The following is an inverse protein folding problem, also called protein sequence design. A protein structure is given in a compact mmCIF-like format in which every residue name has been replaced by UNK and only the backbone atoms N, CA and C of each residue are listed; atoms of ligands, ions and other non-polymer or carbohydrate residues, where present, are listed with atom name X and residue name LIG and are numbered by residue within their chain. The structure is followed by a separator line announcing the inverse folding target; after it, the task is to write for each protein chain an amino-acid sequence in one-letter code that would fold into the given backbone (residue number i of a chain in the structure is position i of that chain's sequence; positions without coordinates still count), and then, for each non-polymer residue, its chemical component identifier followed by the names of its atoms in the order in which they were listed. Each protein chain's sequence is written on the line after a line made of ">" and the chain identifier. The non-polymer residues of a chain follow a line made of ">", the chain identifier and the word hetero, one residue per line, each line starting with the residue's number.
data_IF_361793947520
#
_entry.id   IF_361793947520
#
_cell.length_a   1.000
_cell.length_b   1.000
_cell.length_c   1.000
_cell.angle_alpha   90.00
_cell.angle_beta   90.00
_cell.angle_gamma   90.00
#
_symmetry.space_group_name_H-M   'P 1'
#
loop_
_entity.id
_entity.type
_entity.pdbx_description
1 polymer ?
#
# COMPACT_ATOMS: atom_id res chain seq x y z
N UNK A 1 -60.74 1.26 -11.35
CA UNK A 1 -59.98 -0.34 -11.58
C UNK A 1 -60.31 -0.27 -13.12
N UNK A 2 -59.15 -0.65 -13.87
CA UNK A 2 -57.43 -1.29 -14.19
C UNK A 2 -57.20 -0.86 -15.90
N UNK A 3 -56.09 -0.38 -15.56
CA UNK A 3 -54.77 -0.81 -16.17
C UNK A 3 -54.91 -1.91 -17.49
N UNK A 4 -54.20 -1.85 -18.44
CA UNK A 4 -52.79 -1.68 -18.69
C UNK A 4 -52.17 -1.86 -20.61
N UNK A 5 -51.91 -1.07 -21.04
CA UNK A 5 -50.67 -1.37 -22.12
C UNK A 5 -49.81 -0.26 -22.16
N UNK A 6 -48.89 0.34 -21.77
CA UNK A 6 -47.65 -0.54 -21.74
C UNK A 6 -46.42 0.00 -23.10
N UNK A 7 -47.20 1.10 -23.38
CA UNK A 7 -46.16 1.41 -24.62
C UNK A 7 -44.85 1.98 -23.59
N UNK A 8 -43.64 0.86 -23.89
CA UNK A 8 -42.30 0.94 -23.86
C UNK A 8 -42.09 1.97 -24.33
N UNK A 9 -41.42 2.83 -23.95
CA UNK A 9 -40.43 4.04 -24.75
C UNK A 9 -39.52 3.24 -25.01
N UNK A 10 -39.25 3.11 -26.34
CA UNK A 10 -38.03 2.88 -26.93
C UNK A 10 -37.10 4.56 -27.22
N UNK A 11 -35.78 3.99 -26.81
CA UNK A 11 -34.87 5.16 -26.97
C UNK A 11 -34.91 5.75 -28.49
N UNK A 12 -35.51 6.67 -28.73
CA UNK A 12 -35.49 6.94 -29.93
C UNK A 12 -33.88 7.68 -29.72
N UNK A 13 -33.00 7.54 -29.90
CA UNK A 13 -31.86 8.47 -31.23
C UNK A 13 -32.48 9.30 -31.22
N UNK A 14 -32.31 10.61 -30.31
CA UNK A 14 -32.89 11.78 -30.48
C UNK A 14 -33.15 12.11 -31.84
N UNK A 15 -33.89 12.40 -32.54
CA UNK A 15 -33.88 12.15 -33.91
C UNK A 15 -33.43 13.23 -34.23
N UNK A 16 -31.70 13.13 -34.62
CA UNK A 16 -30.96 14.54 -34.83
C UNK A 16 -31.64 15.70 -36.03
N UNK A 17 -31.81 16.92 -35.09
CA UNK A 17 -32.03 17.76 -36.60
C UNK A 17 -30.60 17.95 -37.11
N UNK A 18 -30.62 17.74 -38.61
CA UNK A 18 -29.10 18.27 -39.17
C UNK A 18 -29.42 18.91 -40.04
N UNK A 19 -28.33 19.95 -40.03
CA UNK A 19 -28.94 21.31 -41.14
C UNK A 19 -29.40 21.36 -42.50
N UNK A 20 -29.49 20.14 -43.01
CA UNK A 20 -30.41 19.51 -44.38
C UNK A 20 -31.51 19.23 -44.26
N UNK A 21 -32.01 19.09 -42.89
CA UNK A 21 -32.83 18.08 -42.32
C UNK A 21 -34.16 19.73 -42.36
N UNK A 22 -33.21 20.19 -41.22
CA UNK A 22 -34.48 21.46 -40.96
C UNK A 22 -34.80 22.53 -42.03
N UNK A 23 -33.38 22.91 -43.23
CA UNK A 23 -34.07 23.39 -44.63
C UNK A 23 -34.99 22.59 -45.27
N UNK A 24 -35.40 21.38 -44.94
CA UNK A 24 -36.09 20.74 -45.91
C UNK A 24 -37.67 20.12 -45.06
N UNK A 25 -37.62 21.16 -43.74
CA UNK A 25 -38.89 21.04 -42.90
C UNK A 25 -39.97 21.52 -43.27
N UNK A 26 -40.89 21.55 -43.75
CA UNK A 26 -42.32 22.02 -44.26
C UNK A 26 -43.22 21.91 -43.25
N UNK A 27 -43.79 23.46 -43.38
CA UNK A 27 -44.86 23.18 -42.45
C UNK A 27 -45.97 24.21 -42.82
N UNK A 28 -47.50 23.05 -42.19
CA UNK A 28 -48.96 23.18 -43.00
C UNK A 28 -49.05 24.35 -43.23
N UNK A 29 -49.78 24.84 -43.83
CA UNK A 29 -50.69 26.19 -44.23
C UNK A 29 -52.23 26.33 -43.08
N UNK A 30 -51.89 27.50 -42.18
CA UNK A 30 -52.82 27.35 -41.07
C UNK A 30 -54.21 26.92 -41.65
N UNK A 31 -55.39 26.63 -41.50
CA UNK A 31 -56.87 26.43 -41.63
C UNK A 31 -57.38 27.29 -41.74
N UNK A 32 -58.42 27.50 -42.94
CA UNK A 32 -59.11 28.63 -43.25
C UNK A 32 -59.51 29.59 -42.02
N UNK A 33 -59.42 31.05 -41.65
CA UNK A 33 -59.95 31.57 -40.73
C UNK A 33 -58.96 31.92 -39.46
N UNK A 34 -58.16 31.60 -39.57
CA UNK A 34 -56.69 31.97 -38.66
C UNK A 34 -55.93 32.29 -39.24
N UNK A 35 -54.95 33.21 -38.51
CA UNK A 35 -54.19 33.71 -38.74
C UNK A 35 -52.42 33.34 -38.52
N UNK A 36 -51.96 32.85 -39.19
CA UNK A 36 -50.84 31.97 -39.41
C UNK A 36 -49.81 32.41 -39.16
N UNK A 37 -48.24 32.14 -38.94
CA UNK A 37 -47.19 32.65 -38.94
C UNK A 37 -46.58 32.90 -40.77
N UNK A 38 -46.04 34.07 -40.80
CA UNK A 38 -45.40 34.29 -42.24
C UNK A 38 -44.75 33.27 -42.52
N UNK A 39 -45.29 32.76 -43.81
CA UNK A 39 -43.93 31.55 -44.39
C UNK A 39 -42.57 32.15 -44.40
N UNK A 40 -42.07 33.35 -44.89
CA UNK A 40 -41.16 34.07 -45.32
C UNK A 40 -40.43 34.30 -43.83
N UNK A 41 -40.85 34.59 -42.73
CA UNK A 41 -39.85 34.60 -41.54
C UNK A 41 -39.61 33.40 -40.94
N UNK A 42 -40.82 31.97 -41.47
CA UNK A 42 -40.43 30.95 -41.25
C UNK A 42 -39.02 29.97 -41.51
N UNK A 43 -38.66 30.71 -42.92
CA UNK A 43 -37.51 30.22 -43.66
C UNK A 43 -36.57 30.57 -43.36
N UNK A 44 -36.55 31.86 -43.14
CA UNK A 44 -35.22 32.82 -42.24
C UNK A 44 -34.91 32.37 -41.39
N UNK A 45 -36.03 31.98 -40.44
CA UNK A 45 -35.36 31.29 -38.95
C UNK A 45 -35.23 29.69 -39.32
N UNK A 46 -35.71 29.06 -40.54
CA UNK A 46 -34.64 27.70 -41.00
C UNK A 46 -33.47 27.91 -41.34
N UNK A 47 -33.41 28.89 -42.14
CA UNK A 47 -31.93 28.83 -42.18
C UNK A 47 -30.71 29.32 -40.93
N UNK A 48 -30.90 30.14 -40.61
CA UNK A 48 -30.69 31.11 -39.41
C UNK A 48 -29.95 29.63 -38.56
N UNK A 49 -31.25 28.72 -38.17
CA UNK A 49 -31.18 27.61 -37.28
C UNK A 49 -30.15 26.38 -37.65
N UNK A 50 -29.98 26.21 -38.94
CA UNK A 50 -29.54 25.31 -40.00
C UNK A 50 -27.64 26.05 -40.19
N UNK A 51 -27.92 26.85 -40.28
CA UNK A 51 -26.29 27.54 -40.31
C UNK A 51 -25.33 27.41 -38.92
N UNK A 52 -26.70 28.12 -37.97
CA UNK A 52 -25.58 28.03 -36.17
C UNK A 52 -25.66 26.06 -36.19
N UNK A 53 -26.42 24.90 -36.36
CA UNK A 53 -26.17 23.69 -36.32
C UNK A 53 -25.00 23.49 -37.08
N UNK A 54 -24.99 24.05 -38.34
CA UNK A 54 -23.66 23.09 -38.96
C UNK A 54 -22.01 23.86 -38.14
N UNK A 55 -22.29 25.54 -38.13
CA UNK A 55 -21.24 26.01 -37.16
C UNK A 55 -20.72 25.08 -35.90
N UNK A 56 -22.12 24.39 -34.72
CA UNK A 56 -21.71 23.89 -34.00
C UNK A 56 -21.17 22.56 -34.20
N UNK A 57 -21.89 21.99 -35.28
CA UNK A 57 -21.47 20.39 -35.86
C UNK A 57 -20.20 20.59 -36.33
N UNK A 58 -19.56 21.93 -37.14
CA UNK A 58 -17.82 21.63 -37.55
C UNK A 58 -17.00 21.55 -36.03
N UNK A 59 -17.32 22.81 -35.06
CA UNK A 59 -16.59 22.91 -33.95
C UNK A 59 -16.89 21.44 -33.25
N UNK A 60 -18.06 20.42 -33.29
CA UNK A 60 -17.61 19.74 -32.68
C UNK A 60 -16.60 18.49 -32.93
N UNK A 61 -16.91 18.52 -34.64
CA UNK A 61 -15.85 17.93 -35.19
C UNK A 61 -14.18 18.03 -34.84
N UNK A 62 -14.23 19.64 -35.02
CA UNK A 62 -12.53 19.86 -34.57
C UNK A 62 -12.34 19.47 -33.54
N UNK A 63 -12.86 19.48 -32.59
CA UNK A 63 -12.47 19.76 -30.60
C UNK A 63 -12.49 18.12 -30.78
N UNK A 64 -13.29 16.94 -31.42
CA UNK A 64 -12.91 15.57 -31.64
C UNK A 64 -11.72 14.99 -32.19
N UNK A 65 -11.29 15.97 -33.62
CA UNK A 65 -10.06 15.65 -34.16
C UNK A 65 -9.03 16.04 -32.55
N UNK A 66 -9.11 16.94 -31.88
CA UNK A 66 -8.04 17.76 -30.91
C UNK A 66 -8.22 16.74 -30.25
N UNK A 67 -9.21 16.09 -29.46
CA UNK A 67 -9.14 14.56 -28.63
C UNK A 67 -8.49 13.70 -29.20
N UNK A 68 -8.80 13.22 -30.24
CA UNK A 68 -8.10 12.19 -31.21
C UNK A 68 -6.43 12.34 -31.19
N UNK A 69 -6.40 13.32 -31.36
CA UNK A 69 -4.53 13.65 -32.02
C UNK A 69 -4.06 13.62 -30.12
N UNK A 70 -4.59 14.05 -29.04
CA UNK A 70 -4.36 14.74 -28.18
C UNK A 70 -4.06 13.13 -27.38
N UNK A 71 -5.34 12.30 -27.82
CA UNK A 71 -4.90 10.72 -27.11
C UNK A 71 -3.76 10.04 -27.66
N UNK A 72 -3.53 10.26 -29.15
CA UNK A 72 -2.56 9.32 -29.62
C UNK A 72 -1.24 10.11 -29.54
N UNK A 73 -1.15 11.53 -28.73
CA UNK A 73 0.38 12.35 -28.42
C UNK A 73 0.08 11.47 -27.73
N UNK A 74 -0.63 11.25 -26.32
CA UNK A 74 -0.60 10.52 -25.04
C UNK A 74 -0.16 9.23 -25.14
N UNK A 75 -0.87 8.40 -25.91
CA UNK A 75 -0.38 7.04 -26.29
C UNK A 75 1.13 6.99 -26.79
N UNK A 76 1.61 7.96 -27.39
CA UNK A 76 2.60 7.78 -28.02
C UNK A 76 4.03 7.56 -27.37
N UNK A 77 3.56 8.63 -26.08
CA UNK A 77 4.20 9.18 -24.98
C UNK A 77 4.42 8.36 -23.97
N UNK A 78 3.39 6.86 -23.90
CA UNK A 78 3.97 6.28 -22.95
C UNK A 78 3.16 6.40 -21.66
N UNK A 79 1.93 7.44 -21.73
CA UNK A 79 1.22 7.83 -20.83
C UNK A 79 -0.54 7.42 -21.11
N UNK A 80 -0.79 6.33 -20.42
CA UNK A 80 -1.96 5.71 -20.98
C UNK A 80 -3.28 6.80 -20.19
N UNK A 81 -3.36 7.77 -21.02
CA UNK A 81 -4.59 8.89 -20.26
C UNK A 81 -6.62 8.35 -20.23
N UNK A 82 -6.34 7.02 -20.42
CA UNK A 82 -7.23 6.67 -20.73
C UNK A 82 -7.51 5.12 -19.37
N UNK A 83 -7.79 5.78 -17.96
CA UNK A 83 -8.22 4.97 -17.25
C UNK A 83 -9.19 3.85 -17.59
N UNK A 84 -10.39 4.40 -18.33
CA UNK A 84 -11.87 3.36 -18.28
C UNK A 84 -11.76 2.39 -19.77
N UNK A 85 -10.32 2.08 -20.05
CA UNK A 85 -9.69 1.23 -21.16
C UNK A 85 -8.53 -0.06 -19.82
N UNK A 86 -8.68 0.13 -19.06
CA UNK A 86 -7.38 -0.40 -18.49
C UNK A 86 -8.07 -2.25 -18.71
N UNK A 87 -7.61 -3.05 -19.38
CA UNK A 87 -7.74 -4.04 -19.93
C UNK A 87 -7.90 -5.13 -18.45
N UNK A 88 -9.05 -6.18 -18.52
CA UNK A 88 -9.22 -7.29 -17.19
C UNK A 88 -8.00 -8.10 -17.03
N UNK A 89 -6.97 -7.92 -17.87
CA UNK A 89 -6.01 -8.60 -17.76
C UNK A 89 -5.23 -7.64 -16.20
N UNK A 90 -4.73 -6.74 -16.15
CA UNK A 90 -4.19 -5.96 -15.23
C UNK A 90 -4.60 -6.74 -14.16
N UNK A 91 -5.95 -6.79 -13.68
CA UNK A 91 -6.93 -7.26 -12.76
C UNK A 91 -5.88 -8.87 -12.11
N UNK A 92 -6.08 -9.04 -13.04
CA UNK A 92 -5.80 -10.62 -13.14
C UNK A 92 -3.88 -10.92 -12.56
N UNK A 93 -3.36 -10.08 -13.62
CA UNK A 93 -2.23 -10.07 -13.42
C UNK A 93 -1.33 -9.07 -11.40
N UNK A 94 -2.50 -8.53 -10.80
CA UNK A 94 -2.52 -7.48 -9.88
C UNK A 94 -2.62 -8.81 -8.65
N UNK A 95 -3.74 -9.75 -8.84
CA UNK A 95 -4.33 -10.59 -8.16
C UNK A 95 -3.07 -11.77 -8.15
N UNK A 96 -2.69 -12.06 -9.39
CA UNK A 96 -1.68 -13.25 -9.24
C UNK A 96 -0.11 -12.51 -8.75
N UNK A 97 -0.16 -11.44 -8.90
CA UNK A 97 0.94 -10.88 -7.97
C UNK A 97 0.82 -10.97 -6.26
N UNK A 98 -0.52 -10.27 -5.99
CA UNK A 98 -1.10 -10.45 -4.51
C UNK A 98 -0.69 -11.85 -3.80
N UNK A 99 -1.35 -12.84 -5.03
CA UNK A 99 -0.74 -14.26 -4.43
C UNK A 99 -0.02 -14.81 -4.02
N UNK A 100 0.96 -14.46 -5.19
CA UNK A 100 2.74 -14.76 -5.10
C UNK A 100 3.52 -14.19 -3.89
N UNK A 101 3.09 -12.67 -3.38
CA UNK A 101 3.41 -12.09 -2.24
C UNK A 101 2.88 -13.23 -1.14
N UNK A 102 1.44 -13.11 -0.98
CA UNK A 102 1.09 -14.12 -0.36
C UNK A 102 1.88 -14.66 0.54
N UNK A 103 1.61 -15.83 -0.54
CA UNK A 103 2.56 -17.16 -0.48
C UNK A 103 4.29 -17.05 0.40
N UNK A 104 4.55 -16.12 -0.28
CA UNK A 104 6.35 -15.72 -0.18
C UNK A 104 5.95 -15.00 1.53
N UNK A 105 4.79 -14.42 2.22
CA UNK A 105 5.34 -14.05 3.21
C UNK A 105 4.61 -14.95 4.34
N UNK A 106 4.05 -15.75 3.75
CA UNK A 106 3.25 -17.48 4.68
C UNK A 106 5.22 -18.27 4.90
N UNK A 107 5.40 -18.38 3.88
CA UNK A 107 7.14 -18.78 4.03
C UNK A 107 7.47 -18.42 4.83
N UNK A 108 7.95 -16.94 4.28
CA UNK A 108 9.17 -15.82 5.42
C UNK A 108 8.42 -16.07 7.21
N UNK A 109 7.45 -15.98 7.26
CA UNK A 109 6.77 -16.25 8.69
C UNK A 109 7.07 -17.40 9.23
N UNK A 110 6.63 -18.76 8.50
CA UNK A 110 7.03 -20.05 8.76
C UNK A 110 8.49 -20.42 9.44
N UNK A 111 9.55 -19.45 8.37
CA UNK A 111 10.78 -19.32 8.50
C UNK A 111 11.31 -18.59 9.94
N UNK A 112 11.10 -17.73 9.61
CA UNK A 112 10.98 -16.75 11.26
C UNK A 112 10.72 -17.39 12.55
N UNK A 113 9.48 -18.43 12.74
CA UNK A 113 8.90 -19.30 13.59
C UNK A 113 9.43 -20.23 14.12
N UNK A 114 10.08 -20.88 12.80
CA UNK A 114 11.17 -22.28 13.07
C UNK A 114 12.50 -21.85 13.76
N UNK A 115 12.92 -20.40 13.19
CA UNK A 115 13.97 -20.33 13.78
C UNK A 115 14.02 -19.54 15.26
N UNK A 116 13.02 -18.62 15.75
CA UNK A 116 12.73 -18.19 16.88
C UNK A 116 12.60 -19.59 17.50
N UNK A 117 11.91 -20.87 17.28
CA UNK A 117 12.07 -21.90 18.49
C UNK A 117 13.22 -22.83 18.55
N UNK A 118 14.09 -22.59 17.35
CA UNK A 118 15.42 -23.01 17.45
C UNK A 118 16.36 -22.10 18.36
N UNK A 119 16.42 -20.62 18.17
CA UNK A 119 16.95 -19.90 18.97
C UNK A 119 16.31 -20.16 20.81
N UNK A 120 15.62 -20.01 20.74
CA UNK A 120 14.88 -20.36 22.06
C UNK A 120 15.07 -21.71 22.90
N UNK A 121 15.15 -22.67 22.30
CA UNK A 121 15.48 -23.98 22.52
C UNK A 121 16.78 -23.96 22.79
N UNK A 122 18.05 -23.15 22.13
CA UNK A 122 19.38 -22.89 22.46
C UNK A 122 19.38 -22.22 23.81
N UNK A 123 18.66 -21.17 23.15
CA UNK A 123 19.27 -20.15 25.15
C UNK A 123 18.86 -20.95 26.16
N UNK A 124 17.73 -22.00 25.95
CA UNK A 124 16.96 -22.54 27.15
C UNK A 124 18.31 -23.47 27.74
N UNK A 125 18.67 -24.50 26.24
CA UNK A 125 19.99 -25.66 26.84
C UNK A 125 20.91 -24.74 27.26
N UNK A 126 21.34 -23.62 27.09
CA UNK A 126 23.14 -23.18 27.34
C UNK A 126 22.58 -22.52 28.42
N UNK A 127 21.36 -21.80 28.83
CA UNK A 127 21.08 -21.43 30.82
C UNK A 127 20.95 -22.76 31.48
N UNK A 128 20.65 -23.66 31.02
CA UNK A 128 20.73 -25.13 31.79
C UNK A 128 22.21 -25.64 31.62
N UNK A 129 22.90 -25.21 30.99
CA UNK A 129 24.36 -25.65 31.11
C UNK A 129 25.11 -24.73 32.18
N UNK A 130 24.39 -23.35 31.94
CA UNK A 130 25.88 -22.55 33.35
C UNK A 130 24.89 -22.89 34.76
N UNK A 131 23.88 -23.20 35.18
CA UNK A 131 23.13 -23.39 35.93
C UNK A 131 23.64 -24.91 36.62
N UNK A 132 23.67 -25.83 35.68
CA UNK A 132 24.65 -26.62 36.25
C UNK A 132 25.83 -26.74 36.48
N UNK A 133 26.65 -26.07 35.69
CA UNK A 133 28.08 -25.59 36.06
C UNK A 133 28.46 -24.85 37.19
N UNK A 134 27.44 -23.49 37.60
CA UNK A 134 27.66 -22.87 38.31
C UNK A 134 27.20 -23.77 39.91
N UNK A 135 25.97 -24.45 39.48
CA UNK A 135 25.95 -25.24 40.79
C UNK A 135 26.74 -26.87 41.38
N UNK A 136 27.60 -27.02 40.29
CA UNK A 136 28.60 -27.93 40.52
C UNK A 136 29.76 -27.17 41.17
N UNK A 137 30.58 -25.88 41.14
CA UNK A 137 31.22 -25.40 41.63
C UNK A 137 31.12 -24.87 42.90
N UNK A 138 29.77 -24.34 43.01
CA UNK A 138 28.92 -24.17 44.40
C UNK A 138 29.48 -25.34 45.68
N UNK A 139 29.05 -26.40 44.54
CA UNK A 139 29.25 -27.84 45.57
C UNK A 139 30.87 -28.13 46.07
N UNK A 140 31.53 -27.63 44.65
CA UNK A 140 33.25 -28.32 45.58
C UNK A 140 33.46 -27.07 46.33
N UNK A 141 32.96 -25.33 46.42
CA UNK A 141 33.64 -24.28 47.18
C UNK A 141 33.04 -25.00 48.34
N UNK A 142 31.87 -25.47 49.08
CA UNK A 142 31.08 -25.66 50.19
C UNK A 142 31.91 -26.84 50.56
N UNK A 143 32.23 -27.72 49.99
CA UNK A 143 33.44 -29.42 50.58
C UNK A 143 34.24 -28.80 50.85
N UNK A 144 35.25 -27.96 50.17
CA UNK A 144 36.47 -27.40 50.55
C UNK A 144 36.49 -26.70 51.83
N UNK A 145 35.17 -25.46 51.92
CA UNK A 145 34.99 -24.85 53.27
C UNK A 145 34.73 -25.84 54.61
N UNK A 146 33.99 -26.77 54.16
CA UNK A 146 33.52 -27.80 55.19
C UNK A 146 34.74 -28.63 55.74
N UNK A 147 35.39 -29.22 54.76
CA UNK A 147 36.55 -29.81 54.78
C UNK A 147 37.66 -29.06 55.36
N UNK A 148 37.47 -27.58 55.21
CA UNK A 148 38.46 -26.85 56.25
C UNK A 148 38.06 -26.45 57.55
N UNK A 149 36.84 -27.21 57.88
CA UNK A 149 36.01 -26.94 59.22
C UNK A 149 36.35 -27.54 60.50
N UNK A 150 37.16 -26.70 60.86
CA UNK A 150 37.41 -26.78 62.62
C UNK A 150 38.77 -25.85 63.38
N UNK A 151 38.56 -24.67 63.05
CA UNK A 151 39.24 -23.13 63.32
C UNK A 151 38.12 -23.16 64.39
N UNK A 152 38.14 -22.68 65.81
CA UNK A 152 38.11 -22.08 66.43
C UNK A 152 36.76 -20.79 66.45
N UNK A 153 36.05 -20.22 66.88
CA UNK A 153 35.07 -19.03 66.63
C UNK A 153 35.48 -18.01 66.60
N UNK A 154 36.27 -17.53 65.63
CA UNK A 154 36.59 -16.31 65.12
C UNK A 154 36.60 -15.98 63.75
N UNK A 155 35.89 -14.92 63.03
CA UNK A 155 35.91 -13.53 63.82
C UNK A 155 34.98 -13.21 62.60
N UNK A 156 34.14 -12.00 63.55
CA UNK A 156 33.53 -11.16 61.91
C UNK A 156 33.84 -10.56 60.83
N UNK A 157 35.40 -10.39 61.12
CA UNK A 157 36.15 -10.57 59.33
C UNK A 157 35.61 -11.39 58.68
N UNK A 158 36.01 -12.62 59.14
CA UNK A 158 35.47 -14.18 57.80
C UNK A 158 34.22 -13.34 57.26
N UNK A 159 33.07 -13.71 58.25
CA UNK A 159 31.69 -13.30 57.32
C UNK A 159 31.72 -12.14 56.50
N UNK A 160 32.67 -11.21 57.10
CA UNK A 160 32.84 -9.81 56.15
C UNK A 160 33.29 -9.76 54.80
N UNK A 161 34.47 -10.77 54.51
CA UNK A 161 35.09 -11.58 53.83
C UNK A 161 34.32 -11.92 52.86
N UNK A 162 33.35 -12.73 53.07
CA UNK A 162 32.95 -13.98 52.53
C UNK A 162 31.22 -12.96 51.93
N UNK A 163 30.82 -12.03 52.57
CA UNK A 163 29.95 -11.08 52.57
C UNK A 163 30.32 -10.22 50.55
N UNK A 164 31.71 -9.58 51.10
CA UNK A 164 32.21 -9.12 50.35
C UNK A 164 32.56 -9.35 49.02
N UNK A 165 33.23 -11.02 49.03
CA UNK A 165 33.28 -11.83 47.48
C UNK A 165 31.94 -12.16 46.95
N UNK A 166 30.74 -12.28 47.65
CA UNK A 166 29.79 -12.26 47.49
C UNK A 166 29.25 -11.29 46.38
N UNK A 167 29.67 -10.01 47.34
CA UNK A 167 29.20 -8.81 46.55
C UNK A 167 30.35 -8.63 44.86
N UNK A 168 31.43 -8.71 45.08
CA UNK A 168 32.16 -9.27 44.15
C UNK A 168 31.43 -9.72 42.99
N UNK A 169 31.31 -11.50 43.44
CA UNK A 169 30.56 -11.96 42.46
C UNK A 169 29.51 -11.50 41.90
N UNK A 170 28.66 -11.15 42.40
CA UNK A 170 27.07 -10.21 42.05
C UNK A 170 27.55 -8.84 41.23
N UNK A 171 28.74 -8.31 41.29
CA UNK A 171 28.91 -7.19 40.44
C UNK A 171 29.84 -7.60 38.91
N UNK A 172 30.59 -8.48 39.27
CA UNK A 172 31.10 -9.33 38.22
C UNK A 172 29.67 -9.54 37.45
N UNK A 173 29.11 -10.20 37.92
CA UNK A 173 28.12 -11.26 36.93
C UNK A 173 26.70 -10.01 36.64
N UNK A 174 26.69 -9.06 37.46
CA UNK A 174 25.66 -7.76 37.07
C UNK A 174 26.81 -7.04 35.56
N UNK A 175 27.98 -6.64 35.70
CA UNK A 175 28.57 -6.30 34.58
C UNK A 175 28.63 -6.91 32.95
N UNK A 176 28.93 -8.52 33.45
CA UNK A 176 28.58 -8.85 32.23
C UNK A 176 27.13 -9.00 31.55
N UNK A 177 26.24 -8.88 32.78
CA UNK A 177 25.08 -9.10 32.16
C UNK A 177 24.52 -7.79 31.34
N UNK A 178 25.30 -6.64 32.07
CA UNK A 178 24.81 -5.28 31.12
C UNK A 178 25.46 -5.33 30.05
N UNK A 179 26.83 -5.84 29.87
CA UNK A 179 27.65 -6.02 28.84
C UNK A 179 27.17 -6.66 27.62
N UNK A 180 26.57 -7.75 28.09
CA UNK A 180 25.93 -8.47 26.89
C UNK A 180 24.40 -7.37 26.66
N UNK A 181 23.89 -7.06 27.48
CA UNK A 181 22.69 -6.25 26.92
C UNK A 181 23.21 -5.15 25.87
N UNK A 182 24.50 -4.66 26.05
CA UNK A 182 24.90 -2.94 25.67
C UNK A 182 25.40 -3.59 23.87
N UNK A 183 25.67 -4.46 24.43
CA UNK A 183 26.19 -5.39 22.91
C UNK A 183 24.71 -5.73 22.03
N UNK A 184 23.89 -6.67 22.84
CA UNK A 184 22.65 -6.97 21.67
C UNK A 184 21.66 -5.56 21.90
N UNK A 185 21.67 -4.67 22.39
CA UNK A 185 21.30 -3.44 21.71
C UNK A 185 22.18 -2.93 20.66
N UNK A 186 23.92 -2.45 20.57
CA UNK A 186 23.88 -2.19 19.79
C UNK A 186 23.84 -2.71 18.51
N UNK A 187 23.52 -4.45 18.59
CA UNK A 187 23.45 -5.06 17.45
C UNK A 187 22.32 -5.17 16.43
N UNK A 188 21.02 -4.63 17.68
CA UNK A 188 19.81 -4.48 17.06
C UNK A 188 19.80 -3.21 16.25
N UNK A 189 20.07 -1.96 16.96
CA UNK A 189 20.11 -0.63 16.41
C UNK A 189 20.99 -0.61 15.31
N UNK A 190 22.09 -1.77 15.03
CA UNK A 190 23.26 -1.63 13.73
C UNK A 190 22.15 -2.37 12.14
N UNK A 191 21.44 -2.88 12.24
CA UNK A 191 20.33 -4.44 11.75
C UNK A 191 19.48 -2.87 11.59
N UNK A 192 19.29 -2.46 12.38
CA UNK A 192 17.92 -1.55 11.84
C UNK A 192 18.13 0.15 11.07
N UNK A 193 19.52 0.52 11.58
CA UNK A 193 20.12 1.35 10.61
C UNK A 193 20.47 1.15 9.11
N UNK A 194 20.65 -0.37 9.11
CA UNK A 194 21.31 -1.28 7.81
C UNK A 194 20.15 -1.52 6.94
N UNK A 195 18.45 -2.05 7.70
CA UNK A 195 17.14 -1.92 7.25
C UNK A 195 16.85 -0.80 6.49
N UNK A 196 17.16 0.17 7.01
CA UNK A 196 16.66 1.55 6.79
C UNK A 196 17.86 2.42 5.74
N UNK A 197 19.20 1.90 5.54
CA UNK A 197 20.00 2.24 4.70
C UNK A 197 19.92 0.90 3.21
N UNK A 198 18.84 0.25 2.87
CA UNK A 198 18.69 -0.83 2.51
C UNK A 198 17.16 -0.61 1.40
N UNK A 199 16.44 0.55 2.07
CA UNK A 199 15.18 1.05 1.54
C UNK A 199 15.68 1.79 0.26
N UNK A 200 15.61 1.27 -0.81
CA UNK A 200 15.33 1.80 -2.16
C UNK A 200 14.81 3.11 -2.37
N UNK A 201 15.65 4.30 -2.92
CA UNK A 201 15.21 5.64 -2.75
C UNK A 201 14.14 5.80 -4.03
N UNK A 202 12.65 4.93 -3.61
CA UNK A 202 11.54 5.62 -4.56
C UNK A 202 11.34 6.85 -4.24
N UNK A 203 11.92 8.10 -3.94
CA UNK A 203 11.30 9.43 -3.41
C UNK A 203 12.43 9.62 -4.43
N UNK A 204 13.41 9.59 -5.16
CA UNK A 204 13.98 10.80 -5.82
C UNK A 204 13.94 10.87 -6.99
N UNK A 205 13.02 9.80 -7.83
CA UNK A 205 12.79 10.12 -9.25
C UNK A 205 11.64 10.93 -9.62
N UNK A 206 10.66 11.41 -8.58
CA UNK A 206 9.51 12.16 -9.00
C UNK A 206 9.62 13.93 -9.54
N UNK A 207 10.80 14.22 -8.71
CA UNK A 207 10.79 15.97 -8.22
C UNK A 207 12.20 16.36 -9.42
N UNK A 208 12.34 15.99 -10.27
CA UNK A 208 13.45 16.51 -11.51
C UNK A 208 12.96 16.66 -12.71
N UNK A 209 11.69 16.96 -12.93
CA UNK A 209 10.87 17.34 -14.29
C UNK A 209 10.22 18.77 -14.29
N UNK A 210 10.65 20.33 -13.80
CA UNK A 210 9.90 21.17 -14.43
C UNK A 210 10.63 22.27 -13.92
N UNK A 211 11.04 23.24 -14.58
CA UNK A 211 10.18 24.04 -15.63
C UNK A 211 10.26 23.54 -16.77
#
# INVERSE_FOLDING_TARGET
>A
MTLQAGDRRQPAVRRMLTPERIRSITFSKSPLGRRGVDPSEVELFQHRLAEEIAAGEAENARLRAEIDRLRDWYRSHGENVDPSLIPLKADVEAVNLLSEAQLQAEAYIAQAEAQCRRLTGDARRQALTLLADAEQQADIAAQEVAGAGHGPPGSRYADEIDEMERRLAWLRAFCHAVQVQLHAASDAFANEVDKLAQLPDYFSHQDRRRP
#
